data_IF_528347806903
#
_entry.id   IF_528347806903
#
_cell.length_a   1.000
_cell.length_b   1.000
_cell.length_c   1.000
_cell.angle_alpha   90.00
_cell.angle_beta   90.00
_cell.angle_gamma   90.00
#
_symmetry.space_group_name_H-M   'P 1'
#
loop_
_entity.id
_entity.type
_entity.pdbx_description
1 polymer ?
#
# COMPACT_ATOMS: atom_id res chain seq x y z
N UNK A 1 15.26 40.89 -4.01
CA UNK A 1 13.58 39.79 -3.74
C UNK A 1 13.97 38.38 -4.08
N UNK A 2 14.83 37.82 -3.79
CA UNK A 2 15.00 36.13 -4.34
C UNK A 2 13.08 35.34 -4.57
N UNK A 3 12.54 35.22 -5.13
CA UNK A 3 11.47 34.34 -5.12
C UNK A 3 11.60 33.14 -5.04
N UNK A 4 11.12 32.45 -3.75
CA UNK A 4 11.61 30.92 -3.42
C UNK A 4 10.01 30.52 -4.21
N UNK A 5 10.34 29.83 -5.32
CA UNK A 5 9.23 29.05 -5.88
C UNK A 5 9.43 28.05 -5.33
N UNK A 6 8.59 27.42 -4.49
CA UNK A 6 8.48 26.48 -3.42
C UNK A 6 7.02 25.22 -4.17
N UNK A 7 7.50 25.20 -5.46
CA UNK A 7 6.71 24.21 -6.18
C UNK A 7 7.39 22.42 -5.95
N UNK A 8 7.17 22.39 -4.91
CA UNK A 8 7.50 20.96 -4.44
C UNK A 8 6.10 20.25 -5.13
N UNK A 9 5.63 20.20 -6.54
CA UNK A 9 5.36 19.39 -7.26
C UNK A 9 6.02 17.81 -6.70
N UNK A 10 4.92 16.93 -6.53
CA UNK A 10 5.19 15.24 -6.21
C UNK A 10 5.52 15.06 -7.99
N UNK A 11 6.47 14.24 -8.62
CA UNK A 11 6.56 13.47 -9.41
C UNK A 11 5.56 12.37 -10.22
N UNK A 12 5.53 12.35 -11.07
CA UNK A 12 4.51 11.47 -11.80
C UNK A 12 5.05 10.20 -11.03
N UNK A 13 6.45 9.71 -10.99
CA UNK A 13 7.02 8.44 -10.71
C UNK A 13 6.49 8.58 -9.21
N UNK A 14 6.64 9.37 -8.29
CA UNK A 14 6.23 9.29 -7.20
C UNK A 14 4.76 9.19 -6.69
N UNK A 15 4.33 10.13 -7.60
CA UNK A 15 2.64 10.09 -7.34
C UNK A 15 2.33 8.69 -7.90
N UNK A 16 2.92 7.59 -8.92
CA UNK A 16 2.24 6.64 -9.13
C UNK A 16 2.42 5.47 -7.58
N UNK A 17 3.39 5.78 -7.52
CA UNK A 17 3.91 4.88 -5.98
C UNK A 17 3.39 5.20 -5.13
N UNK A 18 3.02 6.13 -4.96
CA UNK A 18 1.96 6.55 -3.56
C UNK A 18 0.24 6.31 -3.88
N UNK A 19 0.48 5.94 -5.15
CA UNK A 19 -1.02 5.17 -5.84
C UNK A 19 -0.74 3.44 -5.31
N UNK A 20 -0.33 2.74 -5.62
CA UNK A 20 0.45 1.74 -5.34
C UNK A 20 0.08 1.46 -3.91
N UNK A 21 0.89 2.53 -3.56
CA UNK A 21 1.05 2.11 -1.71
C UNK A 21 -0.58 2.59 -1.21
N UNK A 22 -1.56 3.03 -2.05
CA UNK A 22 -2.60 3.31 -1.27
C UNK A 22 -3.77 2.49 -1.88
N UNK A 23 -3.48 1.86 -2.68
CA UNK A 23 -4.30 0.52 -3.36
C UNK A 23 -4.14 -0.60 -2.92
N UNK A 24 -2.75 -0.94 -2.12
CA UNK A 24 -2.56 -2.36 -1.29
C UNK A 24 -3.16 -2.09 0.09
N UNK A 25 -3.06 -0.93 0.52
CA UNK A 25 -3.37 -0.76 1.78
C UNK A 25 -4.88 -0.69 1.86
N UNK A 26 -5.89 -0.28 0.75
CA UNK A 26 -7.23 -1.16 0.73
C UNK A 26 -7.70 -2.28 0.11
N UNK A 27 -6.29 -3.12 -0.58
CA UNK A 27 -6.14 -4.51 -0.69
C UNK A 27 -6.18 -5.30 1.03
N UNK A 28 -5.19 -4.51 1.69
CA UNK A 28 -5.37 -4.91 3.16
C UNK A 28 -6.11 -5.31 3.70
N UNK A 29 -6.88 -3.78 3.86
CA UNK A 29 -7.72 -4.02 5.06
C UNK A 29 -9.64 -4.67 4.32
N UNK A 30 -9.78 -4.88 3.08
CA UNK A 30 -10.66 -5.66 2.30
C UNK A 30 -10.39 -7.26 3.21
N UNK A 31 -9.24 -7.46 2.83
CA UNK A 31 -8.87 -8.90 3.33
C UNK A 31 -9.16 -9.36 4.70
N UNK A 32 -9.23 -8.18 5.41
CA UNK A 32 -9.24 -8.58 7.13
C UNK A 32 -10.58 -8.35 7.33
N UNK A 33 -11.35 -7.02 6.63
CA UNK A 33 -12.96 -7.37 6.64
C UNK A 33 -13.76 -8.63 6.56
N UNK A 34 -12.89 -9.40 5.29
CA UNK A 34 -13.30 -10.81 4.99
C UNK A 34 -12.63 -12.18 5.74
N UNK A 35 -11.84 -11.93 6.56
CA UNK A 35 -11.60 -12.69 8.09
C UNK A 35 -12.89 -13.03 8.60
N UNK A 36 -13.29 -11.54 9.33
CA UNK A 36 -14.26 -11.64 10.58
C UNK A 36 -15.39 -11.84 9.41
N UNK A 37 -16.01 -12.43 8.27
CA UNK A 37 -17.28 -12.94 8.10
C UNK A 37 -17.35 -14.43 8.48
N UNK A 38 -18.31 -14.69 8.95
CA UNK A 38 -18.90 -16.04 9.31
C UNK A 38 -19.21 -17.10 8.40
N UNK A 39 -18.82 -18.67 8.80
CA UNK A 39 -19.24 -19.69 7.54
C UNK A 39 -18.28 -19.46 6.74
N UNK A 40 -16.77 -18.93 6.61
CA UNK A 40 -15.43 -19.02 6.14
C UNK A 40 -15.21 -20.72 5.70
N UNK A 41 -15.00 -21.26 4.93
CA UNK A 41 -14.12 -22.69 5.10
C UNK A 41 -13.20 -22.92 5.18
N UNK A 42 -12.36 -23.82 5.47
CA UNK A 42 -10.89 -23.84 6.08
C UNK A 42 -10.44 -23.44 4.88
N UNK A 43 -10.64 -23.75 3.33
CA UNK A 43 -10.01 -23.01 2.21
C UNK A 43 -9.86 -22.04 1.91
N UNK A 44 -11.22 -21.45 2.53
CA UNK A 44 -11.65 -19.82 2.05
C UNK A 44 -10.54 -19.09 3.45
N UNK A 45 -11.01 -19.24 4.20
CA UNK A 45 -9.63 -18.92 5.53
C UNK A 45 -8.58 -18.83 5.01
N UNK A 46 -7.56 -20.07 4.29
CA UNK A 46 -6.57 -19.75 4.49
C UNK A 46 -5.82 -19.36 2.57
N UNK A 47 -6.85 -19.26 1.99
CA UNK A 47 -6.64 -18.58 0.70
C UNK A 47 -6.51 -16.43 1.26
N UNK A 48 -7.31 -16.21 2.05
CA UNK A 48 -7.21 -15.01 2.87
C UNK A 48 -6.36 -14.45 3.35
N UNK A 49 -5.59 -15.60 3.90
CA UNK A 49 -4.88 -15.53 4.86
C UNK A 49 -2.78 -15.47 4.24
N UNK A 50 -2.93 -16.20 2.88
CA UNK A 50 -2.28 -16.42 2.04
C UNK A 50 -2.20 -14.94 1.38
N UNK A 51 -3.13 -14.42 0.68
CA UNK A 51 -3.08 -13.09 0.54
C UNK A 51 -2.81 -11.58 1.27
N UNK A 52 -3.17 -12.02 2.13
CA UNK A 52 -2.65 -11.10 3.47
C UNK A 52 -1.30 -11.13 3.59
N UNK A 53 -0.63 -12.19 3.30
CA UNK A 53 0.91 -12.06 3.80
C UNK A 53 1.23 -11.75 2.34
N UNK A 54 0.70 -11.87 1.33
CA UNK A 54 1.53 -11.35 -0.08
C UNK A 54 1.14 -9.50 0.08
N UNK A 55 0.24 -9.06 0.57
CA UNK A 55 -0.29 -7.87 1.26
C UNK A 55 0.94 -7.12 1.76
N UNK A 56 1.03 -7.47 2.97
CA UNK A 56 1.96 -6.84 3.65
C UNK A 56 3.44 -7.12 3.57
N UNK A 57 3.68 -8.17 2.42
CA UNK A 57 4.76 -8.00 1.84
C UNK A 57 4.87 -7.00 0.55
N UNK A 58 4.10 -6.65 -0.04
CA UNK A 58 3.86 -5.20 -0.76
C UNK A 58 4.05 -4.16 0.02
N UNK A 59 3.26 -3.81 0.83
CA UNK A 59 2.96 -2.87 1.74
C UNK A 59 4.72 -2.23 2.25
N UNK A 60 5.20 -3.45 2.39
CA UNK A 60 6.83 -3.35 2.79
C UNK A 60 7.61 -3.06 2.05
N UNK A 61 7.58 -3.31 0.73
CA UNK A 61 8.00 -3.28 -0.59
C UNK A 61 8.08 -1.24 -1.10
N UNK A 62 6.51 -1.12 -0.85
CA UNK A 62 5.83 -0.32 -1.94
C UNK A 62 6.42 0.85 -0.61
N UNK A 63 6.67 0.88 0.81
CA UNK A 63 6.79 2.01 1.66
C UNK A 63 8.64 1.77 1.48
N UNK A 64 9.17 1.18 1.69
CA UNK A 64 10.79 0.89 1.12
C UNK A 64 10.91 2.16 0.22
N UNK A 65 10.26 1.70 -0.97
CA UNK A 65 10.77 1.84 -2.22
C UNK A 65 10.52 3.62 -2.32
N UNK A 66 9.38 4.39 -1.08
CA UNK A 66 8.60 5.17 -1.23
C UNK A 66 9.97 6.36 -0.10
N UNK A 67 10.14 5.63 1.00
CA UNK A 67 11.11 6.16 1.41
C UNK A 67 12.65 6.15 1.11
N UNK A 68 13.35 5.65 0.05
CA UNK A 68 14.17 6.26 -0.89
C UNK A 68 14.06 7.25 -1.39
N UNK A 69 13.01 7.31 -2.09
CA UNK A 69 12.49 8.67 -3.34
C UNK A 69 12.14 10.14 -2.13
N UNK A 70 11.38 9.81 -0.83
CA UNK A 70 10.82 10.59 0.08
C UNK A 70 12.57 11.54 1.04
N UNK A 71 13.56 10.63 0.69
CA UNK A 71 14.77 10.79 1.99
C UNK A 71 15.29 12.76 1.40
N UNK A 72 14.57 13.42 2.71
CA UNK A 72 15.61 14.34 3.38
C UNK A 72 16.53 14.14 3.86
#
# INVERSE_FOLDING_TARGET
MEIFDNNNAIDDATQVMLTELKDECFRYIKLTDQIELDGLTENQLSNILGELTASVTHLNIHSESLKEIIEI
#
